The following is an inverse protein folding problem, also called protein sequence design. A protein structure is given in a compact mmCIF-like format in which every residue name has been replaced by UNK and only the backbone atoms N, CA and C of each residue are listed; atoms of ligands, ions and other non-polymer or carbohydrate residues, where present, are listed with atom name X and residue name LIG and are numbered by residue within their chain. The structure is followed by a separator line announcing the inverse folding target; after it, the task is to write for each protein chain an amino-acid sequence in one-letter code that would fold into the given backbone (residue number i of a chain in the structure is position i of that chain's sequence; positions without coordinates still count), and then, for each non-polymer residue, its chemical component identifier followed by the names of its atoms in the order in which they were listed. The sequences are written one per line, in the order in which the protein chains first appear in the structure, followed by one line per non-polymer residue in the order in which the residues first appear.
data_IF_117810186940
#
_entry.id   IF_117810186940
#
_cell.length_a   1.000
_cell.length_b   1.000
_cell.length_c   1.000
_cell.angle_alpha   90.00
_cell.angle_beta   90.00
_cell.angle_gamma   90.00
#
_symmetry.space_group_name_H-M   'P 1'
#
loop_
_entity.id
_entity.type
_entity.pdbx_description
1 polymer ?
#
# COMPACT_ATOMS: atom_id res chain seq x y z
N UNK A 1 -11.32 -1.26 35.80
CA UNK A 1 -12.65 -3.01 35.46
C UNK A 1 -12.24 -2.01 34.38
N UNK A 2 -11.72 -2.46 32.87
CA UNK A 2 -11.73 -1.71 31.50
C UNK A 2 -11.77 -3.13 30.63
N UNK A 3 -12.96 -3.25 30.19
CA UNK A 3 -12.76 -4.77 28.98
C UNK A 3 -11.55 -4.94 28.19
N UNK A 4 -10.81 -5.73 28.07
CA UNK A 4 -9.62 -6.30 26.79
C UNK A 4 -10.39 -5.87 25.44
N UNK A 5 -10.04 -5.30 24.58
CA UNK A 5 -10.35 -5.26 23.01
C UNK A 5 -9.18 -6.77 22.41
N UNK A 6 -10.14 -8.06 22.48
CA UNK A 6 -9.04 -9.07 21.72
C UNK A 6 -9.62 -8.83 20.63
N UNK A 7 -9.07 -8.76 19.31
CA UNK A 7 -9.22 -8.13 18.44
C UNK A 7 -8.26 -9.55 17.59
N UNK A 8 -9.41 -10.46 17.18
CA UNK A 8 -8.53 -11.78 16.51
C UNK A 8 -8.19 -11.04 14.96
N UNK A 9 -7.02 -11.57 15.08
CA UNK A 9 -5.84 -11.29 13.51
C UNK A 9 -6.27 -12.23 12.57
N UNK A 10 -7.14 -11.67 11.54
CA UNK A 10 -7.49 -12.25 10.95
C UNK A 10 -6.31 -12.86 9.61
N UNK A 11 -6.18 -14.34 9.28
CA UNK A 11 -5.75 -14.95 8.80
C UNK A 11 -4.21 -14.09 8.05
N UNK A 12 -3.23 -14.28 7.88
CA UNK A 12 -1.79 -13.66 7.68
C UNK A 12 -1.81 -14.72 5.97
N UNK A 13 -1.83 -14.53 4.43
CA UNK A 13 -1.56 -15.18 3.77
C UNK A 13 0.12 -16.01 4.08
N UNK A 14 0.46 -17.12 3.87
CA UNK A 14 1.33 -17.58 4.56
C UNK A 14 2.54 -17.20 3.62
N UNK A 15 3.77 -16.53 3.89
CA UNK A 15 4.60 -15.88 2.80
C UNK A 15 5.46 -17.03 2.30
N UNK A 16 5.49 -17.37 0.88
CA UNK A 16 6.21 -18.28 0.00
C UNK A 16 5.15 -18.97 -0.74
N UNK A 17 3.88 -19.26 -1.13
CA UNK A 17 3.22 -19.64 -1.77
C UNK A 17 2.80 -18.58 -3.11
N UNK A 18 3.99 -18.75 -4.23
CA UNK A 18 3.91 -17.97 -5.47
C UNK A 18 3.51 -19.30 -6.05
N UNK A 19 2.08 -20.00 -5.15
CA UNK A 19 1.36 -21.30 -6.50
C UNK A 19 1.03 -20.12 -7.89
N UNK A 20 1.61 -21.02 -8.43
CA UNK A 20 1.50 -21.17 -9.96
C UNK A 20 0.03 -21.79 -10.32
N UNK A 21 -0.76 -20.99 -10.27
CA UNK A 21 -2.24 -21.76 -10.40
C UNK A 21 -3.33 -20.73 -9.61
N UNK A 22 -2.98 -20.22 -8.61
CA UNK A 22 -3.95 -19.22 -8.22
C UNK A 22 -4.29 -18.10 -8.67
N UNK A 23 -5.89 -18.13 -9.47
CA UNK A 23 -6.24 -16.51 -10.01
C UNK A 23 -5.42 -15.46 -9.49
N UNK A 24 -5.08 -14.62 -10.20
CA UNK A 24 -4.09 -13.26 -9.37
C UNK A 24 -5.07 -12.38 -8.35
N UNK A 25 -5.27 -12.54 -7.56
CA UNK A 25 -6.14 -11.99 -6.60
C UNK A 25 -6.42 -10.62 -6.63
N UNK A 26 -5.13 -10.35 -7.18
CA UNK A 26 -5.84 -8.44 -8.08
C UNK A 26 -5.41 -8.70 -9.65
N UNK A 27 -5.86 -8.57 -10.34
CA UNK A 27 -6.05 -8.92 -11.94
C UNK A 27 -5.51 -7.27 -12.29
N UNK A 28 -4.61 -7.59 -13.02
CA UNK A 28 -4.14 -5.94 -13.80
C UNK A 28 -4.77 -4.88 -13.72
N UNK A 29 -4.02 -3.49 -13.62
CA UNK A 29 -4.52 -2.58 -13.72
C UNK A 29 -4.97 -1.60 -12.52
N UNK A 30 -5.89 -2.12 -11.59
CA UNK A 30 -6.96 -1.44 -10.98
C UNK A 30 -6.02 -1.49 -9.35
N UNK A 31 -5.12 -0.88 -9.60
CA UNK A 31 -4.32 -0.54 -8.41
C UNK A 31 -4.82 0.22 -7.35
N UNK A 32 -3.76 1.40 -6.17
CA UNK A 32 -4.91 1.99 -5.30
C UNK A 32 -5.36 3.10 -6.65
N UNK A 33 -5.07 3.23 -7.20
CA UNK A 33 -6.10 4.69 -8.12
C UNK A 33 -7.42 3.64 -8.96
N UNK A 34 -7.53 2.26 -8.66
CA UNK A 34 -8.97 1.47 -9.34
C UNK A 34 -9.82 1.40 -8.20
N UNK A 35 -9.13 1.28 -6.88
CA UNK A 35 -9.89 1.51 -5.70
C UNK A 35 -10.13 2.68 -5.54
N UNK A 36 -9.70 3.97 -5.53
CA UNK A 36 -10.05 5.34 -5.58
C UNK A 36 -10.81 5.29 -6.24
N UNK A 37 -10.76 5.18 -7.61
CA UNK A 37 -12.20 5.43 -8.57
C UNK A 37 -13.32 5.20 -8.51
N UNK A 38 -13.55 3.19 -8.21
CA UNK A 38 -14.35 2.99 -7.27
C UNK A 38 -15.12 3.46 -6.23
N UNK A 39 -14.14 4.07 -5.29
CA UNK A 39 -14.88 4.79 -4.65
C UNK A 39 -15.70 6.09 -4.37
N UNK A 40 -14.97 6.17 -5.75
CA UNK A 40 -15.32 8.22 -6.23
C UNK A 40 -16.68 7.95 -6.72
N UNK A 41 -16.82 6.62 -7.41
CA UNK A 41 -18.40 6.23 -8.68
C UNK A 41 -17.51 6.85 -10.43
N UNK A 42 -16.18 6.52 -10.32
CA UNK A 42 -15.71 6.95 -11.23
C UNK A 42 -15.44 6.06 -12.95
N UNK A 43 -16.82 5.19 -12.46
CA UNK A 43 -16.86 4.23 -13.68
C UNK A 43 -16.26 4.44 -15.31
N UNK A 44 -16.51 5.63 -15.65
CA UNK A 44 -15.92 6.01 -16.76
C UNK A 44 -14.44 6.17 -17.16
N UNK A 45 -13.94 6.35 -15.84
CA UNK A 45 -12.64 6.28 -15.62
C UNK A 45 -11.30 5.31 -16.23
N UNK A 46 -10.84 6.36 -17.55
CA UNK A 46 -9.67 5.10 -18.06
C UNK A 46 -8.28 5.31 -16.99
N UNK A 47 -8.42 4.10 -16.99
CA UNK A 47 -7.09 3.68 -15.96
C UNK A 47 -5.71 3.42 -16.54
N UNK A 48 -6.35 3.21 -17.51
CA UNK A 48 -4.82 2.23 -18.70
C UNK A 48 -4.32 3.39 -19.64
N UNK A 49 -5.11 4.46 -19.89
CA UNK A 49 -4.47 5.78 -20.62
C UNK A 49 -3.16 6.66 -19.64
N UNK A 50 -2.90 7.45 -20.59
CA UNK A 50 -1.67 8.17 -20.10
C UNK A 50 -0.16 8.16 -19.38
N UNK A 51 0.46 8.49 -18.95
CA UNK A 51 1.54 8.33 -18.21
C UNK A 51 1.81 7.22 -16.93
N UNK A 52 2.53 6.14 -16.87
CA UNK A 52 2.57 4.78 -16.26
C UNK A 52 4.02 4.57 -15.67
N UNK A 53 3.60 4.74 -14.07
CA UNK A 53 5.19 4.39 -13.59
C UNK A 53 4.94 3.53 -12.66
N UNK A 54 6.02 2.52 -12.52
CA UNK A 54 5.82 1.18 -11.41
C UNK A 54 6.56 2.21 -10.30
N UNK A 55 7.04 3.50 -10.13
CA UNK A 55 7.99 3.92 -9.40
C UNK A 55 7.00 5.15 -8.80
N UNK A 56 7.05 4.91 -7.01
CA UNK A 56 5.81 5.43 -6.50
C UNK A 56 6.39 7.15 -6.70
N UNK A 57 7.79 7.23 -6.47
CA UNK A 57 8.54 8.49 -6.63
C UNK A 57 8.20 9.04 -7.79
N UNK A 58 8.65 8.84 -9.06
CA UNK A 58 7.82 9.01 -10.35
C UNK A 58 6.96 9.64 -10.52
N UNK A 59 5.91 8.90 -9.68
CA UNK A 59 4.06 8.98 -10.01
C UNK A 59 4.17 10.27 -9.39
N UNK A 60 4.89 10.08 -8.30
CA UNK A 60 4.32 11.79 -7.11
C UNK A 60 5.30 13.21 -8.41
N UNK A 61 5.91 12.84 -8.56
CA UNK A 61 7.05 14.11 -9.03
C UNK A 61 5.91 14.33 -10.60
N UNK A 62 5.65 13.48 -11.27
CA UNK A 62 4.74 13.78 -12.45
C UNK A 62 3.56 13.93 -11.77
N UNK A 63 2.95 13.95 -11.31
CA UNK A 63 1.34 14.13 -10.71
C UNK A 63 1.95 15.86 -10.42
N UNK A 64 3.37 16.13 -9.30
CA UNK A 64 3.66 17.56 -8.94
C UNK A 64 3.60 18.46 -9.88
N UNK A 65 4.30 17.79 -11.18
CA UNK A 65 4.51 18.61 -12.26
C UNK A 65 3.29 18.72 -13.60
N UNK A 66 2.13 18.79 -13.15
CA UNK A 66 0.90 18.51 -13.64
C UNK A 66 0.60 17.78 -14.54
N UNK A 67 0.89 16.43 -14.68
CA UNK A 67 0.91 15.47 -15.50
C UNK A 67 -0.43 14.53 -15.02
N UNK A 68 -1.00 14.78 -14.07
CA UNK A 68 -2.95 14.60 -13.36
C UNK A 68 -2.76 14.14 -12.35
N UNK A 69 -3.10 13.24 -11.99
CA UNK A 69 -3.48 12.58 -10.40
C UNK A 69 -3.10 10.85 -10.02
N UNK A 70 -1.91 11.01 -8.95
CA UNK A 70 -1.97 9.51 -8.49
C UNK A 70 -2.25 9.53 -6.93
N UNK A 71 -2.57 8.09 -7.28
CA UNK A 71 -3.25 7.67 -5.71
C UNK A 71 -1.99 6.48 -5.17
N UNK A 72 -1.52 6.72 -4.03
CA UNK A 72 -0.87 6.58 -3.51
C UNK A 72 -0.85 6.17 -1.92
N UNK A 73 0.02 5.70 -1.19
CA UNK A 73 0.42 5.55 0.05
C UNK A 73 0.72 6.48 0.87
N UNK A 74 -0.16 7.33 1.91
CA UNK A 74 -0.37 8.71 2.77
C UNK A 74 0.91 8.63 2.92
N UNK A 75 1.91 7.83 3.85
CA UNK A 75 3.18 8.23 4.23
C UNK A 75 4.67 8.51 2.97
N UNK A 76 4.03 7.93 1.89
CA UNK A 76 4.66 8.49 0.65
C UNK A 76 4.23 9.89 -0.19
N UNK A 77 3.05 10.27 0.03
CA UNK A 77 2.47 11.51 -0.30
C UNK A 77 3.34 12.52 0.80
N UNK A 78 2.98 12.24 2.18
CA UNK A 78 3.02 13.29 3.17
C UNK A 78 4.35 13.88 2.63
N UNK A 79 5.26 14.09 1.95
CA UNK A 79 6.78 15.06 2.30
C UNK A 79 5.53 16.19 1.01
N UNK A 80 5.22 15.59 0.01
CA UNK A 80 4.70 16.39 -0.97
C UNK A 80 3.75 17.92 -0.44
N UNK A 81 3.08 16.84 0.33
CA UNK A 81 1.46 17.47 0.98
C UNK A 81 2.13 18.40 1.89
N UNK A 82 3.14 18.14 2.62
CA UNK A 82 3.75 19.22 3.70
C UNK A 82 4.55 19.96 2.78
N UNK A 83 5.00 20.24 1.76
CA UNK A 83 5.99 21.51 0.97
C UNK A 83 4.99 22.04 -0.20
N UNK A 84 3.85 21.74 0.23
CA UNK A 84 2.76 22.30 -0.59
C UNK A 84 2.91 22.23 -2.28
N UNK A 85 3.90 21.18 -2.60
CA UNK A 85 3.64 20.78 -3.75
C UNK A 85 2.50 19.91 -4.46
N UNK A 86 1.93 19.29 -3.72
CA UNK A 86 0.47 18.51 -3.93
C UNK A 86 -0.39 19.06 -3.11
N UNK A 87 -1.96 18.67 -3.39
CA UNK A 87 -2.40 18.75 -2.54
C UNK A 87 -3.52 17.18 -2.61
N UNK A 88 -4.67 17.14 -1.60
CA UNK A 88 -5.42 16.26 -2.36
C UNK A 88 -6.45 16.64 -2.19
N UNK A 89 -7.03 16.32 -3.62
CA UNK A 89 -7.99 16.86 -4.28
C UNK A 89 -9.59 16.31 -3.97
N UNK A 90 -9.31 15.13 -3.24
CA UNK A 90 -10.61 14.23 -2.95
C UNK A 90 -10.30 14.22 -1.63
N UNK A 91 -11.72 13.76 -0.28
CA UNK A 91 -11.78 13.49 0.74
C UNK A 91 -11.90 12.31 0.52
N UNK A 92 -10.77 11.41 0.17
CA UNK A 92 -11.03 9.53 -0.25
C UNK A 92 -10.11 9.00 0.04
N UNK A 93 -10.03 8.09 0.84
CA UNK A 93 -9.39 7.26 1.39
C UNK A 93 -9.86 5.79 1.30
N UNK A 94 -8.97 5.21 0.77
CA UNK A 94 -9.26 3.18 0.88
C UNK A 94 -8.24 2.91 1.40
N UNK A 95 -8.62 1.48 2.42
CA UNK A 95 -7.56 0.74 2.98
C UNK A 95 -6.73 0.28 1.64
N UNK A 96 -5.29 0.26 2.11
CA UNK A 96 -4.65 -0.54 1.23
C UNK A 96 -4.44 -1.38 0.86
N UNK A 97 -5.07 -2.01 -0.11
CA UNK A 97 -4.50 -3.61 -0.57
C UNK A 97 -3.27 -3.59 -0.25
N UNK A 98 -1.98 -3.06 -0.25
CA UNK A 98 -0.66 -3.60 0.01
C UNK A 98 -0.69 -3.27 1.36
N UNK A 99 -0.57 -4.84 2.37
CA UNK A 99 -0.30 -4.96 3.92
C UNK A 99 1.52 -5.42 3.72
N UNK A 100 2.34 -4.99 4.43
CA UNK A 100 3.40 -5.25 4.79
C UNK A 100 3.80 -6.26 5.70
N UNK A 101 4.35 -7.57 5.22
CA UNK A 101 3.95 -8.48 6.16
C UNK A 101 5.65 -9.06 6.58
N UNK A 102 6.12 -9.55 7.33
CA UNK A 102 7.49 -10.23 7.88
C UNK A 102 7.24 -11.82 7.83
N UNK A 103 7.85 -11.68 6.83
CA UNK A 103 8.60 -13.63 6.54
C UNK A 103 9.02 -14.33 7.83
N UNK A 104 8.18 -15.28 7.75
CA UNK A 104 8.87 -16.28 8.59
C UNK A 104 10.02 -17.22 8.14
N UNK A 105 11.58 -17.34 7.89
CA UNK A 105 11.81 -18.37 7.51
C UNK A 105 11.88 -19.94 8.32
N UNK A 106 12.08 -20.64 7.15
CA UNK A 106 11.74 -21.79 7.13
C UNK A 106 13.04 -22.12 8.82
N UNK A 107 13.95 -21.94 8.81
CA UNK A 107 15.14 -21.63 9.30
C UNK A 107 15.40 -20.69 10.63
N UNK A 108 15.85 -20.56 11.73
CA UNK A 108 15.63 -20.24 12.70
C UNK A 108 16.74 -18.55 12.57
N UNK A 109 15.89 -17.78 12.86
CA UNK A 109 16.29 -16.34 12.85
C UNK A 109 17.70 -16.33 13.45
N UNK A 110 19.07 -15.53 12.84
CA UNK A 110 20.03 -15.51 13.47
C UNK A 110 19.95 -14.14 14.71
N UNK A 111 20.73 -14.43 15.73
CA UNK A 111 20.48 -13.20 16.64
C UNK A 111 20.47 -12.15 16.28
N UNK A 112 21.33 -11.50 15.38
CA UNK A 112 21.09 -9.70 14.66
C UNK A 112 19.61 -9.78 14.28
N UNK A 113 19.24 -10.81 13.28
CA UNK A 113 18.29 -10.70 12.85
C UNK A 113 16.94 -10.96 13.68
N UNK A 114 16.97 -12.07 14.89
CA UNK A 114 15.62 -11.74 15.61
C UNK A 114 15.85 -10.17 16.30
N UNK A 115 17.14 -9.68 16.61
CA UNK A 115 17.00 -8.39 17.17
C UNK A 115 16.74 -7.34 16.43
N UNK A 116 16.20 -7.27 15.54
CA UNK A 116 16.32 -6.33 14.56
C UNK A 116 14.18 -6.42 14.30
N UNK A 117 13.94 -7.83 13.91
CA UNK A 117 12.98 -7.73 14.03
C UNK A 117 11.70 -7.28 15.45
N UNK A 118 12.34 -7.75 16.20
CA UNK A 118 11.83 -7.63 17.65
C UNK A 118 11.65 -5.79 17.45
N UNK A 119 12.42 -5.42 17.02
CA UNK A 119 12.72 -4.18 17.01
C UNK A 119 12.02 -3.33 16.56
N UNK A 120 11.63 -4.09 15.50
CA UNK A 120 10.76 -3.50 13.71
C UNK A 120 8.76 -3.93 14.87
N UNK A 121 8.81 -4.76 15.18
CA UNK A 121 7.92 -5.00 15.97
C UNK A 121 7.50 -4.06 17.12
N UNK A 122 8.53 -3.57 18.04
CA UNK A 122 8.55 -3.15 19.16
C UNK A 122 7.89 -1.43 18.52
N UNK A 123 8.56 -1.01 17.27
CA UNK A 123 8.64 0.99 17.13
C UNK A 123 7.05 0.66 16.25
N UNK A 124 7.27 -0.24 15.87
CA UNK A 124 5.99 -0.07 14.19
C UNK A 124 6.98 0.57 13.26
N UNK A 125 6.14 0.98 11.75
CA UNK A 125 7.07 1.97 11.15
C UNK A 125 5.44 2.56 10.66
#
# INVERSE_FOLDING_TARGET
MRPGISGRIRNAVPPGSVEQGAADPYPDAAGLLGAVATRLGLDNLDLHGGVRSNSSNVALELAANGLGCVAVLRSLARPYLDRNLLIEPFPCAVESPWNYYLTRPAHPLKPPARRFRDWLLRNGV
#
